data_IF_495314182320
#
_entry.id   IF_495314182320
#
_cell.length_a   1.000
_cell.length_b   1.000
_cell.length_c   1.000
_cell.angle_alpha   90.00
_cell.angle_beta   90.00
_cell.angle_gamma   90.00
#
_symmetry.space_group_name_H-M   'P 1'
#
loop_
_entity.id
_entity.type
_entity.pdbx_description
1 polymer ?
#
# COMPACT_ATOMS: atom_id res chain seq x y z
N UNK A 1 13.48 -5.63 18.06
CA UNK A 1 12.53 -5.56 18.15
C UNK A 1 11.27 -4.15 17.70
N UNK A 2 10.46 -4.26 17.22
CA UNK A 2 9.57 -3.20 16.46
C UNK A 2 8.58 -2.80 18.07
N UNK A 3 8.90 -2.04 19.05
CA UNK A 3 8.52 -1.61 20.17
C UNK A 3 7.40 -0.42 19.77
N UNK A 4 6.18 -0.69 20.22
CA UNK A 4 5.40 0.27 20.25
C UNK A 4 4.76 0.46 18.67
N UNK A 5 4.84 -0.28 17.66
CA UNK A 5 4.48 -0.63 16.13
C UNK A 5 3.25 -2.23 16.79
N UNK A 6 2.20 -1.93 16.30
CA UNK A 6 0.88 -2.56 15.67
C UNK A 6 1.43 -3.32 14.25
N UNK A 7 1.60 -4.75 14.60
CA UNK A 7 2.03 -5.40 13.01
C UNK A 7 0.23 -5.79 12.34
N UNK A 8 0.13 -5.63 11.73
CA UNK A 8 -0.72 -6.28 10.19
C UNK A 8 -0.81 -7.91 9.93
N UNK A 9 -1.83 -7.65 10.50
CA UNK A 9 -2.29 -9.88 10.42
C UNK A 9 -1.95 -10.19 9.36
N UNK A 10 -1.92 -9.24 7.99
CA UNK A 10 -1.42 -9.62 6.72
C UNK A 10 -2.44 -9.70 5.92
N UNK A 11 -2.24 -10.70 4.49
CA UNK A 11 -3.36 -10.86 3.52
C UNK A 11 -4.56 -11.86 3.76
N UNK A 12 -5.42 -10.95 3.52
CA UNK A 12 -6.58 -11.88 3.32
C UNK A 12 -7.14 -12.58 1.60
N UNK A 13 -7.72 -13.23 1.60
CA UNK A 13 -8.13 -13.76 0.04
C UNK A 13 -8.49 -12.82 -0.57
N UNK A 14 -10.14 -12.15 0.29
CA UNK A 14 -9.99 -10.65 -0.79
C UNK A 14 -9.42 -9.85 -0.89
N UNK A 15 -8.29 -9.47 -0.31
CA UNK A 15 -7.18 -8.87 -0.47
C UNK A 15 -6.37 -8.93 -1.70
N UNK A 16 -6.57 -9.89 -2.17
CA UNK A 16 -5.47 -10.86 -3.06
C UNK A 16 -6.09 -10.29 -4.52
N UNK A 17 -7.51 -10.57 -4.35
CA UNK A 17 -7.96 -9.83 -5.99
C UNK A 17 -7.84 -8.28 -5.87
N UNK A 18 -8.44 -7.81 -5.52
CA UNK A 18 -8.21 -5.83 -5.18
C UNK A 18 -6.50 -5.61 -5.68
N UNK A 19 -5.98 -6.76 -4.78
CA UNK A 19 -3.93 -5.98 -5.35
C UNK A 19 -3.70 -6.64 -6.88
N UNK A 20 -4.26 -7.50 -7.05
CA UNK A 20 -4.31 -8.22 -8.12
C UNK A 20 -4.47 -7.47 -9.18
N UNK A 21 -6.08 -6.35 -9.28
CA UNK A 21 -5.91 -5.46 -9.87
C UNK A 21 -5.57 -4.26 -10.04
N UNK A 22 -5.09 -4.10 -8.79
CA UNK A 22 -4.17 -2.38 -8.88
C UNK A 22 -2.15 -3.02 -9.52
N UNK A 23 -2.01 -3.95 -9.48
CA UNK A 23 -0.72 -4.59 -9.67
C UNK A 23 -1.24 -4.43 -11.50
N UNK A 24 -2.05 -4.91 -12.21
CA UNK A 24 -1.99 -4.92 -13.52
C UNK A 24 -2.54 -3.74 -14.01
N UNK A 25 -3.25 -2.83 -13.42
CA UNK A 25 -3.54 -1.39 -13.33
C UNK A 25 -2.23 -0.74 -13.73
N UNK A 26 -1.43 -0.55 -12.75
CA UNK A 26 -0.05 -0.01 -12.71
C UNK A 26 1.18 -0.32 -13.36
N UNK A 27 1.16 -1.54 -13.85
CA UNK A 27 2.28 -2.15 -14.30
C UNK A 27 2.95 -2.68 -13.80
N UNK A 28 3.39 -2.56 -12.16
CA UNK A 28 4.03 -3.11 -11.65
C UNK A 28 3.90 -4.41 -10.80
N UNK A 29 4.71 -5.39 -10.02
CA UNK A 29 4.83 -6.79 -10.00
C UNK A 29 4.98 -6.58 -8.57
N UNK A 30 5.18 -6.01 -8.13
CA UNK A 30 5.50 -5.42 -6.71
C UNK A 30 4.23 -5.32 -5.72
N UNK A 31 3.98 -6.55 -5.18
CA UNK A 31 3.10 -6.93 -4.68
C UNK A 31 3.15 -5.99 -3.15
N UNK A 32 4.04 -5.62 -2.47
CA UNK A 32 4.17 -5.31 -1.32
C UNK A 32 3.88 -4.14 -1.03
N UNK A 33 4.47 -3.19 -1.81
CA UNK A 33 3.68 -1.56 -2.21
C UNK A 33 2.12 -1.48 -2.30
N UNK A 34 1.90 -2.61 -3.10
CA UNK A 34 0.43 -2.53 -3.20
C UNK A 34 -0.14 -3.04 -2.06
N UNK A 35 0.20 -3.82 -1.05
CA UNK A 35 -0.21 -3.85 0.03
C UNK A 35 -0.16 -2.70 1.09
N UNK A 36 0.65 -2.11 0.87
CA UNK A 36 0.93 -1.15 1.93
C UNK A 36 0.14 0.03 1.34
N UNK A 37 0.25 0.16 0.15
CA UNK A 37 -0.95 1.13 0.13
C UNK A 37 -2.39 0.66 0.70
N UNK A 38 -2.76 -0.54 0.33
CA UNK A 38 -4.26 -1.15 0.49
C UNK A 38 -4.39 -1.24 2.44
N UNK A 39 -3.47 -1.15 2.88
CA UNK A 39 -3.12 -1.21 4.72
C UNK A 39 -3.40 0.21 4.81
N UNK A 40 -2.61 1.41 4.34
CA UNK A 40 -2.10 2.82 4.56
C UNK A 40 -3.83 3.56 4.61
N UNK A 41 -4.39 2.91 3.18
CA UNK A 41 -6.14 3.13 2.65
C UNK A 41 -6.79 2.92 4.29
N UNK A 42 -6.72 2.32 4.77
CA UNK A 42 -7.74 1.21 5.75
C UNK A 42 -8.18 2.93 7.19
N UNK A 43 -7.53 3.92 7.19
CA UNK A 43 -7.88 5.27 8.08
C UNK A 43 -7.18 6.14 7.45
N UNK A 44 -8.01 7.14 7.18
CA UNK A 44 -8.05 8.36 6.39
C UNK A 44 -6.97 9.36 6.92
N UNK A 45 -6.48 9.80 6.47
CA UNK A 45 -5.39 10.95 6.93
C UNK A 45 -4.18 10.07 6.99
N UNK A 46 -3.58 8.11 6.88
CA UNK A 46 -2.44 7.91 7.17
C UNK A 46 -1.39 8.63 6.04
N UNK A 47 0.03 8.12 6.57
CA UNK A 47 1.15 8.75 6.06
C UNK A 47 1.92 7.07 5.68
N UNK A 48 2.11 6.57 4.20
CA UNK A 48 3.34 5.46 4.44
C UNK A 48 4.41 6.45 3.53
N UNK A 49 5.30 5.78 4.59
CA UNK A 49 7.28 6.23 4.63
C UNK A 49 7.38 5.06 3.62
N UNK A 50 8.40 5.64 2.35
CA UNK A 50 8.89 4.93 1.88
C UNK A 50 10.24 5.44 1.15
N UNK A 51 11.31 4.61 0.72
CA UNK A 51 12.86 4.98 -0.28
C UNK A 51 11.79 4.90 -1.50
N UNK A 52 10.90 4.24 -2.09
CA UNK A 52 10.34 4.32 -3.32
C UNK A 52 9.08 4.99 -3.50
N UNK A 53 9.29 6.11 -3.36
CA UNK A 53 7.91 7.08 -3.55
C UNK A 53 7.23 7.31 -4.61
N UNK A 54 7.96 7.27 -5.74
CA UNK A 54 6.76 7.11 -7.23
C UNK A 54 6.34 5.31 -7.13
N UNK A 55 6.80 4.43 -6.96
CA UNK A 55 6.09 3.25 -7.17
C UNK A 55 4.88 3.23 -6.04
N UNK A 56 5.12 3.77 -4.98
CA UNK A 56 3.56 3.63 -4.11
C UNK A 56 2.72 4.79 -4.55
N UNK A 57 3.47 5.74 -5.17
CA UNK A 57 2.07 7.08 -5.49
C UNK A 57 1.37 6.15 -7.26
N UNK A 58 2.53 5.46 -8.04
CA UNK A 58 1.66 4.67 -9.17
C UNK A 58 0.37 3.98 -8.33
N UNK A 59 0.53 3.44 -7.60
CA UNK A 59 -0.06 2.34 -6.81
C UNK A 59 -1.26 3.24 -5.91
N UNK A 60 -1.20 4.13 -5.31
CA UNK A 60 -2.10 4.48 -4.24
C UNK A 60 -3.22 5.42 -5.44
N UNK A 61 -2.46 5.77 -6.96
CA UNK A 61 -3.07 6.45 -8.19
C UNK A 61 -4.56 5.32 -8.72
N UNK A 62 -4.16 3.96 -8.87
CA UNK A 62 -4.83 3.18 -9.48
C UNK A 62 -5.75 2.64 -8.61
N UNK A 63 -5.03 2.82 -6.80
CA UNK A 63 -6.03 1.88 -6.30
C UNK A 63 -7.02 3.22 -5.73
N UNK A 64 -7.13 3.81 -6.21
CA UNK A 64 -8.13 5.58 -5.61
C UNK A 64 -7.72 5.33 -4.12
N UNK A 65 -6.67 5.46 -3.53
CA UNK A 65 -6.41 5.16 -2.27
C UNK A 65 -6.17 6.65 -2.00
N UNK A 66 -6.74 6.95 -0.93
CA UNK A 66 -6.48 8.43 -0.57
C UNK A 66 -4.90 8.46 0.51
N UNK A 67 -3.70 8.25 0.50
CA UNK A 67 -2.49 7.86 1.03
C UNK A 67 -1.99 8.76 0.81
N UNK A 68 -1.08 9.94 2.44
CA UNK A 68 -0.18 10.68 2.11
C UNK A 68 1.09 9.71 1.92
N UNK A 69 2.21 10.16 0.76
CA UNK A 69 3.00 9.45 0.68
C UNK A 69 4.45 10.00 0.83
N UNK A 70 5.17 9.75 2.06
CA UNK A 70 6.75 10.60 2.50
C UNK A 70 7.75 9.64 2.30
N UNK A 71 8.76 10.53 1.68
CA UNK A 71 10.39 9.75 1.82
C UNK A 71 11.01 9.34 2.95
N UNK A 72 11.35 8.46 3.32
CA UNK A 72 12.16 7.82 4.61
C UNK A 72 13.50 8.87 4.90
#
# INVERSE_FOLDING_TARGET
MLSGCWIEEGFSEHDAHRIGSWLASSGTTDVVDAHVVAVAGHSAGSVAYTDDVEDLRSVARVADQQVTIQPV
#
